data_IF_392085252984
#
_entry.id   IF_392085252984
#
_cell.length_a   1.000
_cell.length_b   1.000
_cell.length_c   1.000
_cell.angle_alpha   90.00
_cell.angle_beta   90.00
_cell.angle_gamma   90.00
#
_symmetry.space_group_name_H-M   'P 1'
#
loop_
_entity.id
_entity.type
_entity.pdbx_description
1 polymer ?
#
# COMPACT_ATOMS: atom_id res chain seq x y z
N UNK A 1 20.37 -16.19 -6.60
CA UNK A 1 20.82 -15.88 -6.31
C UNK A 1 19.47 -15.33 -5.14
N UNK A 2 19.83 -15.25 -3.83
CA UNK A 2 18.85 -15.32 -2.66
C UNK A 2 18.41 -13.83 -2.24
N UNK A 3 17.50 -13.84 -2.72
CA UNK A 3 16.52 -12.38 -2.13
C UNK A 3 15.98 -12.25 -0.62
N UNK A 4 17.19 -12.32 0.08
CA UNK A 4 16.84 -11.67 2.02
C UNK A 4 17.75 -10.56 1.72
N UNK A 5 17.39 -9.63 1.70
CA UNK A 5 17.66 -8.64 2.15
C UNK A 5 16.90 -7.88 3.36
N UNK A 6 17.02 -8.24 4.70
CA UNK A 6 16.07 -7.78 5.55
C UNK A 6 17.03 -6.61 6.06
N UNK A 7 16.96 -5.25 5.49
CA UNK A 7 17.52 -4.22 5.54
C UNK A 7 16.43 -3.52 6.75
N UNK A 8 17.08 -3.20 8.39
CA UNK A 8 16.04 -3.24 9.22
C UNK A 8 14.81 -2.15 8.84
N UNK A 9 13.25 -2.65 8.99
CA UNK A 9 12.03 -1.85 8.27
C UNK A 9 12.17 -1.50 7.04
N UNK A 10 12.22 -1.96 6.07
CA UNK A 10 11.70 -1.57 4.35
C UNK A 10 11.18 -3.01 4.13
N UNK A 11 10.04 -3.25 3.28
CA UNK A 11 9.63 -4.06 2.78
C UNK A 11 9.55 -3.68 1.06
N UNK A 12 9.88 -4.65 0.61
CA UNK A 12 10.19 -4.30 -0.71
C UNK A 12 9.25 -4.96 -1.53
N UNK A 13 8.37 -4.74 -2.52
CA UNK A 13 6.98 -5.38 -3.35
C UNK A 13 7.47 -5.25 -4.85
N UNK A 14 7.64 -6.82 -5.13
CA UNK A 14 8.05 -6.69 -6.35
C UNK A 14 6.40 -6.93 -7.28
N UNK A 15 6.23 -6.14 -8.32
CA UNK A 15 4.71 -6.18 -9.32
C UNK A 15 5.49 -6.68 -10.54
N UNK A 16 5.30 -7.87 -11.21
CA UNK A 16 5.74 -8.32 -12.40
C UNK A 16 4.69 -8.95 -12.91
N UNK A 17 4.65 -9.26 -14.31
CA UNK A 17 4.23 -9.94 -15.23
C UNK A 17 4.46 -9.84 -16.29
N UNK A 18 4.82 -9.99 -17.65
CA UNK A 18 5.42 -10.17 -19.03
C UNK A 18 5.43 -9.17 -19.76
N UNK A 19 4.50 -8.10 -18.92
CA UNK A 19 3.96 -6.73 -20.03
C UNK A 19 4.27 -5.91 -19.00
N UNK A 20 4.89 -5.94 -17.87
CA UNK A 20 5.17 -5.26 -16.75
C UNK A 20 5.60 -5.51 -16.06
N UNK A 21 6.91 -4.20 -15.35
CA UNK A 21 7.67 -4.48 -14.08
C UNK A 21 7.75 -3.32 -13.43
N UNK A 22 7.52 -3.60 -12.27
CA UNK A 22 7.53 -2.68 -11.19
C UNK A 22 8.08 -2.94 -9.39
N UNK A 23 8.58 -2.20 -8.72
CA UNK A 23 9.01 -2.00 -7.32
C UNK A 23 8.21 -0.99 -6.66
N UNK A 24 7.98 -1.57 -5.71
CA UNK A 24 7.23 -0.70 -4.56
C UNK A 24 8.55 -0.86 -3.12
N UNK A 25 8.90 0.32 -2.36
CA UNK A 25 9.67 0.34 -1.26
C UNK A 25 8.55 0.94 -0.35
N UNK A 26 8.50 0.31 0.94
CA UNK A 26 7.75 0.66 1.75
C UNK A 26 8.86 0.56 2.40
N UNK A 27 8.85 2.36 3.59
CA UNK A 27 10.05 2.37 4.43
C UNK A 27 9.56 3.01 5.80
N UNK A 28 9.88 3.27 6.40
CA UNK A 28 9.62 3.98 8.05
C UNK A 28 9.35 5.33 7.94
N UNK A 29 7.84 5.45 7.82
CA UNK A 29 7.08 6.84 8.11
C UNK A 29 6.36 7.59 8.67
N UNK A 30 6.29 8.66 9.05
CA UNK A 30 5.45 9.37 9.78
C UNK A 30 4.29 8.73 9.86
N UNK A 31 3.43 8.40 9.10
CA UNK A 31 1.96 7.78 9.07
C UNK A 31 1.99 5.88 9.22
N UNK A 32 2.96 5.81 9.17
CA UNK A 32 3.48 3.80 9.33
C UNK A 32 4.23 3.19 10.06
N UNK A 33 4.75 4.22 10.95
CA UNK A 33 5.34 3.89 12.38
C UNK A 33 5.08 2.89 13.46
N UNK A 34 3.32 2.99 13.75
CA UNK A 34 2.83 2.26 14.50
C UNK A 34 3.06 0.74 14.01
N UNK A 35 2.97 0.70 13.52
CA UNK A 35 3.21 -0.85 12.92
C UNK A 35 4.88 -1.53 12.57
N UNK A 36 4.66 -2.57 13.03
CA UNK A 36 6.16 -3.46 12.83
C UNK A 36 6.50 -3.83 11.46
N UNK A 37 7.48 -4.23 11.21
CA UNK A 37 8.28 -4.38 9.93
C UNK A 37 7.74 -5.36 9.19
N UNK A 38 6.80 -6.16 9.63
CA UNK A 38 6.21 -7.15 9.11
C UNK A 38 4.71 -6.75 8.45
N UNK A 39 3.92 -5.82 9.03
CA UNK A 39 2.43 -5.58 8.90
C UNK A 39 2.75 -4.15 8.43
N UNK A 40 3.54 -3.33 8.17
CA UNK A 40 3.65 -2.09 7.64
C UNK A 40 3.33 -2.35 6.21
N UNK A 41 3.66 -2.87 5.65
CA UNK A 41 3.53 -2.36 4.58
C UNK A 41 1.97 -2.55 3.99
N UNK A 42 0.90 -3.39 4.73
CA UNK A 42 -0.47 -3.14 4.59
C UNK A 42 -0.59 -1.80 5.31
N UNK A 43 -0.14 -1.44 6.33
CA UNK A 43 -0.68 0.02 7.38
C UNK A 43 -0.36 0.75 5.78
N UNK A 44 0.94 1.07 5.40
CA UNK A 44 1.31 2.15 4.69
C UNK A 44 0.48 1.96 2.89
N UNK A 45 0.41 1.21 2.22
CA UNK A 45 -0.40 0.81 1.30
C UNK A 45 -1.77 1.28 1.57
N UNK A 46 -2.50 0.31 2.35
CA UNK A 46 -3.93 0.89 2.60
C UNK A 46 -4.25 2.42 3.02
N UNK A 47 -3.19 3.03 4.03
CA UNK A 47 -3.24 4.70 4.30
C UNK A 47 -2.82 5.21 3.25
N UNK A 48 -2.19 5.07 2.19
CA UNK A 48 -1.63 5.63 0.80
C UNK A 48 -2.81 5.70 0.45
N UNK A 49 -3.51 4.83 -0.29
CA UNK A 49 -4.72 4.06 -1.20
C UNK A 49 -5.67 5.07 -0.85
N UNK A 50 -5.95 4.93 0.69
CA UNK A 50 -7.61 6.06 1.42
C UNK A 50 -6.91 7.35 1.34
N UNK A 51 -5.69 8.03 1.52
CA UNK A 51 -5.60 9.10 1.22
C UNK A 51 -5.75 9.26 -0.02
N UNK A 52 -5.26 8.43 -1.05
CA UNK A 52 -5.14 8.64 -2.57
C UNK A 52 -7.08 9.10 -3.16
N UNK A 53 -7.56 7.94 -2.14
CA UNK A 53 -9.12 8.23 -2.68
C UNK A 53 -9.74 9.07 -2.35
N UNK A 54 -9.66 9.24 -0.97
CA UNK A 54 -10.13 10.82 -0.45
C UNK A 54 -9.85 12.16 -0.96
N UNK A 55 -8.92 12.29 -1.87
CA UNK A 55 -9.05 13.25 -2.56
C UNK A 55 -10.11 13.80 -3.43
N UNK A 56 -10.77 13.00 -3.81
CA UNK A 56 -11.83 12.86 -5.05
C UNK A 56 -11.50 13.52 -6.22
N UNK A 57 -10.09 13.67 -6.60
CA UNK A 57 -9.55 13.91 -7.73
C UNK A 57 -10.18 13.01 -9.24
N UNK A 58 -10.74 13.84 -9.59
CA UNK A 58 -10.98 12.85 -11.23
C UNK A 58 -10.02 12.38 -11.78
N UNK A 59 -9.01 12.76 -11.63
CA UNK A 59 -7.80 12.30 -12.64
C UNK A 59 -7.23 11.05 -11.91
N UNK A 60 -7.38 11.34 -10.73
CA UNK A 60 -7.27 9.51 -9.90
C UNK A 60 -8.23 8.97 -10.26
N UNK A 61 -9.09 9.03 -10.46
CA UNK A 61 -10.72 8.04 -10.55
C UNK A 61 -10.42 7.80 -12.54
N UNK A 62 -9.77 8.22 -13.14
CA UNK A 62 -9.83 8.26 -14.61
C UNK A 62 -8.60 7.11 -14.28
N UNK A 63 -7.70 7.09 -13.81
CA UNK A 63 -6.45 6.07 -14.09
C UNK A 63 -7.02 5.20 -13.27
N UNK A 64 -7.28 5.02 -12.18
CA UNK A 64 -8.21 3.89 -11.53
C UNK A 64 -8.74 3.02 -12.42
N UNK A 65 -9.93 3.50 -13.36
CA UNK A 65 -10.75 2.80 -14.11
C UNK A 65 -9.85 2.58 -15.22
N UNK A 66 -8.80 3.08 -15.79
CA UNK A 66 -8.21 2.39 -16.99
C UNK A 66 -7.42 1.51 -16.70
N UNK A 67 -6.73 1.66 -15.75
CA UNK A 67 -5.96 0.55 -14.54
C UNK A 67 -6.98 -0.94 -14.82
N UNK A 68 -8.69 -0.44 -14.30
CA UNK A 68 -8.93 -1.61 -14.09
C UNK A 68 -9.08 -1.18 -12.17
N UNK A 69 -8.75 -0.88 -11.36
CA UNK A 69 -8.58 -0.73 -10.13
C UNK A 69 -9.48 0.19 -9.19
N UNK A 70 -9.99 -0.40 -8.17
CA UNK A 70 -11.02 0.32 -7.19
C UNK A 70 -10.35 -0.30 -5.75
N UNK A 71 -10.39 0.87 -4.85
CA UNK A 71 -10.23 1.12 -3.43
C UNK A 71 -11.28 0.93 -2.58
N UNK A 72 -11.73 0.94 -1.84
CA UNK A 72 -12.57 1.06 -0.15
C UNK A 72 -12.01 0.77 0.59
N UNK A 73 -11.96 1.39 1.72
CA UNK A 73 -11.58 1.48 3.05
C UNK A 73 -12.16 0.62 4.06
N UNK A 74 -12.09 -0.38 4.72
CA UNK A 74 -12.67 -1.23 5.70
C UNK A 74 -12.56 -0.26 7.22
N UNK A 75 -13.44 -0.91 7.85
CA UNK A 75 -13.99 -0.34 9.20
C UNK A 75 -12.45 -1.00 9.96
N UNK A 76 -11.70 -0.75 11.20
CA UNK A 76 -10.87 -1.24 11.71
C UNK A 76 -11.85 -2.68 12.68
N UNK A 77 -10.62 -3.69 12.58
CA UNK A 77 -11.48 -4.71 13.49
C UNK A 77 -12.30 -4.45 14.80
N UNK A 78 -11.26 -3.00 15.66
CA UNK A 78 -11.64 -2.26 16.96
C UNK A 78 -12.81 -1.89 16.77
N UNK A 79 -13.23 -1.35 15.65
CA UNK A 79 -14.33 -0.93 15.47
C UNK A 79 -15.81 -1.38 15.44
N UNK A 80 -15.57 -2.72 15.05
CA UNK A 80 -16.70 -3.55 14.60
C UNK A 80 -17.28 -4.20 16.27
N UNK A 81 -17.01 -4.05 17.38
CA UNK A 81 -17.54 -4.30 18.85
C UNK A 81 -17.96 -3.84 19.59
N UNK A 82 -19.16 -3.40 18.76
CA UNK A 82 -20.51 -2.71 19.30
C UNK A 82 -21.52 -3.58 19.06
#
# INVERSE_FOLDING_TARGET
MNFDSKKEGMTRLTLKCAHQHGMVYVIPADRSWVCDSDSRFGHAVAGFMGALTAMEDPRIQTLMQEWGLYYRSLPLESENED
#
